data_IF_910789760945
#
_entry.id   IF_910789760945
#
_cell.length_a   1.000
_cell.length_b   1.000
_cell.length_c   1.000
_cell.angle_alpha   90.00
_cell.angle_beta   90.00
_cell.angle_gamma   90.00
#
_symmetry.space_group_name_H-M   'P 1'
#
loop_
_entity.id
_entity.type
_entity.pdbx_description
1 polymer ?
#
# COMPACT_ATOMS: atom_id res chain seq x y z
N UNK A 1 -6.23 12.51 3.57
CA UNK A 1 -5.98 12.89 2.74
C UNK A 1 -4.33 12.80 2.03
N UNK A 2 -4.45 12.50 0.89
CA UNK A 2 -3.07 12.58 0.15
C UNK A 2 -3.02 13.04 -0.15
N UNK A 3 -1.72 14.42 -0.27
CA UNK A 3 -1.60 15.81 -1.11
C UNK A 3 0.00 16.02 -1.61
N UNK A 4 0.16 16.58 -2.34
CA UNK A 4 1.55 16.72 -2.80
C UNK A 4 1.48 18.49 -3.33
N UNK A 5 2.35 19.28 -2.78
CA UNK A 5 2.39 20.86 -3.26
C UNK A 5 3.28 20.49 -4.24
N UNK A 6 2.78 21.29 -5.45
CA UNK A 6 3.68 21.25 -6.75
C UNK A 6 5.01 22.69 -6.39
N UNK A 7 6.08 22.31 -6.61
CA UNK A 7 7.05 23.61 -7.05
C UNK A 7 7.28 24.27 -7.91
N UNK A 8 7.80 25.51 -7.49
CA UNK A 8 7.97 26.28 -9.26
C UNK A 8 9.01 25.88 -9.67
N UNK A 9 9.05 24.87 -11.17
CA UNK A 9 9.67 25.17 -11.78
C UNK A 9 9.54 23.35 -11.98
N UNK A 10 8.94 22.70 -11.24
CA UNK A 10 8.66 21.44 -11.25
C UNK A 10 7.80 20.81 -12.68
N UNK A 11 8.84 19.73 -13.05
CA UNK A 11 8.04 18.81 -13.77
C UNK A 11 6.74 17.97 -13.52
N UNK A 12 5.60 18.30 -14.00
CA UNK A 12 4.43 17.77 -13.29
C UNK A 12 4.43 16.17 -13.17
N UNK A 13 5.34 15.51 -14.03
CA UNK A 13 5.92 13.97 -14.05
C UNK A 13 6.35 13.65 -12.86
N UNK A 14 7.28 14.53 -12.09
CA UNK A 14 8.01 14.08 -11.20
C UNK A 14 7.06 14.78 -9.62
N UNK A 15 6.33 15.58 -9.91
CA UNK A 15 5.16 15.73 -8.86
C UNK A 15 3.72 14.40 -8.96
N UNK A 16 3.63 13.83 -10.25
CA UNK A 16 2.67 12.87 -9.71
C UNK A 16 3.44 11.62 -9.48
N UNK A 17 4.71 11.58 -9.42
CA UNK A 17 5.58 10.12 -9.08
C UNK A 17 5.48 10.12 -7.89
N UNK A 18 5.66 11.83 -7.30
CA UNK A 18 5.58 11.83 -5.79
C UNK A 18 4.50 11.29 -4.88
N UNK A 19 3.21 12.01 -6.00
CA UNK A 19 1.90 11.88 -5.23
C UNK A 19 1.29 10.35 -5.46
N UNK A 20 1.77 9.53 -6.56
CA UNK A 20 1.70 7.82 -6.69
C UNK A 20 2.46 7.27 -5.53
N UNK A 21 4.11 7.94 -4.98
CA UNK A 21 4.19 6.65 -4.02
C UNK A 21 3.61 7.42 -3.09
N UNK A 22 3.27 8.49 -2.45
CA UNK A 22 2.36 8.83 -1.36
C UNK A 22 1.08 8.06 -0.88
N UNK A 23 0.24 8.23 -2.26
CA UNK A 23 -0.87 7.20 -2.51
C UNK A 23 -0.87 5.55 -2.08
N UNK A 24 0.08 5.00 -2.94
CA UNK A 24 0.75 3.88 -2.60
C UNK A 24 1.29 3.36 -0.87
N UNK A 25 1.93 4.42 -0.80
CA UNK A 25 2.19 3.96 0.97
C UNK A 25 1.03 4.61 2.18
N UNK A 26 0.35 5.09 1.61
CA UNK A 26 -0.79 5.60 2.50
C UNK A 26 -1.88 3.98 2.19
N UNK A 27 -1.72 3.28 1.20
CA UNK A 27 -2.76 1.85 1.02
C UNK A 27 -4.08 2.36 0.85
N UNK A 28 -4.77 3.67 0.22
CA UNK A 28 -5.80 3.74 -0.12
C UNK A 28 -6.41 3.18 -0.73
N UNK A 29 -6.40 2.55 -2.34
CA UNK A 29 -6.63 1.22 -2.74
C UNK A 29 -6.83 0.04 -2.25
N UNK A 30 -5.89 -0.23 -0.91
CA UNK A 30 -5.46 -1.49 -0.25
C UNK A 30 -7.35 -1.83 0.45
N UNK A 31 -7.10 -0.18 1.25
CA UNK A 31 -8.01 -0.11 2.14
C UNK A 31 -9.40 -0.54 1.69
N UNK A 32 -9.59 0.41 0.13
CA UNK A 32 -11.12 0.35 -0.11
C UNK A 32 -11.26 -0.55 -0.36
N UNK A 33 -10.95 -1.82 -1.14
CA UNK A 33 -10.46 -3.11 -1.57
C UNK A 33 -11.34 -4.07 -0.59
N UNK A 34 -10.63 -3.71 0.89
CA UNK A 34 -10.65 -4.05 2.07
C UNK A 34 -12.50 -4.38 2.44
N UNK A 35 -12.45 -2.80 2.36
CA UNK A 35 -14.24 -2.12 2.91
C UNK A 35 -14.99 -2.44 1.76
N UNK A 36 -14.85 -2.64 0.51
CA UNK A 36 -15.77 -3.23 -0.59
C UNK A 36 -16.96 -4.34 -0.54
N UNK A 37 -16.36 -5.09 0.50
CA UNK A 37 -16.94 -6.39 0.83
C UNK A 37 -16.37 -6.91 2.49
N UNK A 38 -17.66 -7.66 3.14
CA UNK A 38 -17.79 -8.24 4.29
C UNK A 38 -16.84 -9.34 4.15
N UNK A 39 -15.69 -9.47 5.19
CA UNK A 39 -14.87 -10.55 5.23
C UNK A 39 -14.96 -11.27 6.92
N UNK A 40 -15.67 -12.51 6.91
CA UNK A 40 -15.37 -12.63 8.78
C UNK A 40 -14.05 -12.58 9.29
N UNK A 41 -13.89 -11.91 10.65
CA UNK A 41 -12.79 -11.62 10.98
C UNK A 41 -12.01 -12.98 11.24
N UNK A 42 -12.30 -13.81 11.25
CA UNK A 42 -11.21 -15.36 11.18
C UNK A 42 -10.78 -15.16 9.43
N UNK A 43 -11.15 -15.27 8.77
CA UNK A 43 -10.76 -15.47 7.35
C UNK A 43 -9.60 -13.97 7.00
N UNK A 44 -10.19 -12.77 7.99
CA UNK A 44 -8.95 -11.74 7.62
C UNK A 44 -7.48 -12.11 8.25
N UNK A 45 -7.96 -12.73 9.53
CA UNK A 45 -6.65 -13.17 10.60
C UNK A 45 -5.96 -14.11 9.61
N UNK A 46 -6.50 -15.23 8.99
CA UNK A 46 -6.30 -16.02 8.49
C UNK A 46 -4.96 -15.72 7.16
N UNK A 47 -5.82 -15.02 6.53
CA UNK A 47 -5.00 -13.85 5.67
C UNK A 47 -4.08 -13.21 5.74
N UNK A 48 -3.95 -12.85 6.77
CA UNK A 48 -3.21 -11.37 7.50
C UNK A 48 -1.49 -12.85 7.97
N UNK A 49 -2.19 -13.52 8.53
CA UNK A 49 -0.90 -15.09 9.19
C UNK A 49 -0.15 -15.63 7.53
N UNK A 50 -0.69 -15.78 6.92
CA UNK A 50 -0.25 -16.32 5.65
C UNK A 50 0.47 -15.28 5.15
N UNK A 51 0.20 -13.86 4.76
CA UNK A 51 1.07 -12.79 4.52
C UNK A 51 2.37 -12.22 4.83
N UNK A 52 1.64 -12.89 6.43
CA UNK A 52 3.63 -12.53 7.59
C UNK A 52 4.62 -13.88 7.15
N UNK A 53 4.10 -14.59 6.78
CA UNK A 53 4.44 -16.26 6.38
C UNK A 53 5.29 -15.96 5.31
N UNK A 54 4.70 -15.71 3.99
CA UNK A 54 5.38 -15.46 3.41
C UNK A 54 6.31 -13.69 2.88
N UNK A 55 6.24 -12.90 3.62
CA UNK A 55 7.09 -12.08 3.37
C UNK A 55 8.23 -12.07 4.53
N UNK A 56 7.92 -13.21 5.50
CA UNK A 56 9.14 -13.89 6.36
C UNK A 56 10.13 -14.64 5.17
N UNK A 57 9.26 -15.50 4.87
CA UNK A 57 10.56 -16.68 4.11
C UNK A 57 11.02 -15.86 2.65
N UNK A 58 10.35 -14.73 2.14
CA UNK A 58 11.33 -13.74 1.08
C UNK A 58 12.18 -13.28 1.68
N UNK A 59 11.99 -12.62 3.07
CA UNK A 59 13.55 -12.11 3.51
C UNK A 59 14.34 -13.19 4.16
N UNK A 60 14.20 -14.26 4.58
CA UNK A 60 15.23 -15.31 4.82
C UNK A 60 16.12 -15.64 3.03
N UNK A 61 15.11 -15.47 2.12
CA UNK A 61 15.82 -15.98 0.72
C UNK A 61 17.03 -15.38 0.38
N UNK A 62 16.93 -13.65 1.23
CA UNK A 62 17.85 -12.77 0.57
C UNK A 62 19.23 -12.69 1.72
N UNK A 63 18.99 -13.27 3.04
CA UNK A 63 20.21 -13.52 3.84
C UNK A 63 21.21 -14.77 3.64
#
# INVERSE_FOLDING_TARGET
>A
MVEVTVRNGEQLERALRRFKKKWERAGVLREVKRKSFFIKPSDEQRAAKKKAARRRLRFAKFN
#
